data_IF_059121032154
#
_entry.id   IF_059121032154
#
_cell.length_a   1.000
_cell.length_b   1.000
_cell.length_c   1.000
_cell.angle_alpha   90.00
_cell.angle_beta   90.00
_cell.angle_gamma   90.00
#
_symmetry.space_group_name_H-M   'P 1'
#
loop_
_entity.id
_entity.type
_entity.pdbx_description
1 polymer ?
#
# COMPACT_ATOMS: atom_id res chain seq x y z
N UNK A 1 -3.37 -19.00 -7.51
CA UNK A 1 -3.91 -17.88 -6.11
C UNK A 1 -3.45 -16.36 -5.80
N UNK A 2 -3.70 -15.61 -6.08
CA UNK A 2 -3.42 -14.27 -5.83
C UNK A 2 -2.89 -14.34 -3.93
N UNK A 3 -1.80 -13.79 -3.56
CA UNK A 3 -1.42 -13.31 -2.50
C UNK A 3 -2.28 -12.03 -2.44
N UNK A 4 -1.73 -11.64 -0.96
CA UNK A 4 -2.82 -10.41 -0.49
C UNK A 4 -1.13 -9.66 0.43
N UNK A 5 -0.87 -8.48 0.33
CA UNK A 5 -0.44 -8.04 1.41
C UNK A 5 -0.26 -6.69 1.31
N UNK A 6 -0.17 -6.23 2.98
CA UNK A 6 -0.03 -4.95 3.54
C UNK A 6 1.32 -3.98 3.15
N UNK A 7 1.31 -2.64 3.12
CA UNK A 7 2.15 -1.71 3.10
C UNK A 7 1.83 -0.38 3.79
N UNK A 8 2.74 0.04 4.90
CA UNK A 8 2.29 1.00 5.58
C UNK A 8 2.67 2.15 4.58
N UNK A 9 1.71 3.18 4.23
CA UNK A 9 2.39 4.54 3.67
C UNK A 9 2.04 5.31 4.73
N UNK A 10 3.22 6.03 5.07
CA UNK A 10 3.82 6.78 6.61
C UNK A 10 2.87 8.05 6.91
N UNK A 11 3.12 8.50 7.47
CA UNK A 11 2.60 9.92 7.99
C UNK A 11 2.59 11.07 6.69
N UNK A 12 3.86 11.07 6.55
CA UNK A 12 4.11 12.16 5.23
C UNK A 12 3.97 11.45 3.97
N UNK A 13 4.36 10.54 3.29
CA UNK A 13 3.41 9.80 2.39
C UNK A 13 1.76 10.53 2.34
N UNK A 14 1.22 9.99 3.01
CA UNK A 14 -0.39 10.62 3.60
C UNK A 14 -0.71 12.12 3.47
N UNK A 15 0.43 12.68 4.26
CA UNK A 15 0.42 14.17 4.33
C UNK A 15 0.71 14.61 2.83
N UNK A 16 1.83 14.32 2.44
CA UNK A 16 2.23 14.95 0.51
C UNK A 16 0.91 14.21 -0.27
N UNK A 17 0.32 12.94 0.15
CA UNK A 17 -1.31 12.42 -0.92
C UNK A 17 -2.31 13.82 -0.50
N UNK A 18 -2.30 14.38 0.66
CA UNK A 18 -3.33 14.92 1.32
C UNK A 18 -3.24 17.04 0.24
N UNK A 19 -2.07 17.09 0.47
CA UNK A 19 -1.14 18.57 0.05
C UNK A 19 -1.71 18.47 -1.25
N UNK A 20 -1.41 17.53 -2.00
CA UNK A 20 -1.33 17.34 -3.41
C UNK A 20 -2.33 17.16 -4.37
N UNK A 21 -3.67 17.12 -3.65
CA UNK A 21 -5.01 16.59 -3.89
C UNK A 21 -5.72 15.38 -4.23
N UNK A 22 -5.02 14.63 -4.41
CA UNK A 22 -4.72 13.07 -4.40
C UNK A 22 -6.69 12.51 -3.55
N UNK A 23 -6.59 12.93 -2.51
CA UNK A 23 -7.93 11.94 -2.22
C UNK A 23 -8.95 12.36 -3.22
N UNK A 24 -9.82 10.92 -3.50
CA UNK A 24 -10.75 10.64 -4.52
C UNK A 24 -10.08 10.16 -5.73
N UNK A 25 -8.56 10.43 -6.01
CA UNK A 25 -7.90 9.37 -7.21
C UNK A 25 -7.42 8.20 -7.09
N UNK A 26 -7.14 7.78 -7.73
CA UNK A 26 -6.83 6.66 -8.01
C UNK A 26 -5.47 6.30 -8.21
N UNK A 27 -4.08 6.03 -8.09
CA UNK A 27 -2.97 5.80 -7.88
C UNK A 27 -2.73 4.54 -9.19
N UNK A 28 -2.15 4.93 -10.46
CA UNK A 28 -2.23 4.30 -11.43
C UNK A 28 -0.89 3.28 -11.51
N UNK A 29 0.03 3.90 -9.80
CA UNK A 29 1.52 3.18 -9.76
C UNK A 29 1.70 3.56 -8.32
N UNK A 30 2.32 2.08 -8.18
CA UNK A 30 3.00 2.38 -6.31
C UNK A 30 4.85 1.80 -6.89
N UNK A 31 5.82 2.32 -5.88
CA UNK A 31 6.95 2.23 -6.49
C UNK A 31 7.55 1.17 -5.06
N UNK A 32 8.15 0.27 -5.69
CA UNK A 32 9.48 -0.89 -4.71
C UNK A 32 10.53 0.14 -4.68
N UNK A 33 11.42 -0.44 -3.45
CA UNK A 33 12.45 -0.21 -3.35
C UNK A 33 13.54 -1.04 -2.99
N UNK A 34 14.78 -0.97 -3.61
CA UNK A 34 15.79 -1.90 -2.65
C UNK A 34 15.98 -1.72 -1.35
N UNK A 35 15.91 -1.02 -0.83
CA UNK A 35 16.29 -0.63 0.71
C UNK A 35 15.07 -0.35 1.58
N UNK A 36 15.08 -0.50 2.64
CA UNK A 36 14.04 -0.02 4.02
C UNK A 36 13.39 1.12 3.67
N UNK A 37 13.79 2.07 3.10
CA UNK A 37 13.21 3.24 2.85
C UNK A 37 12.06 3.36 1.80
N UNK A 38 11.82 2.49 1.27
CA UNK A 38 10.56 1.88 0.55
C UNK A 38 10.14 0.10 0.91
N UNK A 39 8.95 0.27 0.58
CA UNK A 39 8.18 -1.39 0.70
C UNK A 39 9.06 -1.87 -0.60
N UNK A 40 9.51 -3.25 -0.22
CA UNK A 40 9.99 -4.26 -1.11
C UNK A 40 8.78 -4.90 -1.67
N UNK A 41 8.30 -3.95 -2.91
CA UNK A 41 7.34 -4.98 -3.26
C UNK A 41 7.40 -6.51 -4.40
N UNK A 42 8.77 -7.31 -4.41
CA UNK A 42 9.72 -7.50 -4.72
C UNK A 42 8.81 -9.12 -4.94
N UNK A 43 8.20 -9.51 -3.56
CA UNK A 43 7.80 -10.58 -3.14
C UNK A 43 6.09 -10.45 -3.78
N UNK A 44 5.21 -9.58 -4.29
CA UNK A 44 4.32 -9.46 -5.28
C UNK A 44 4.06 -9.93 -6.43
N UNK A 45 3.32 -10.18 -7.11
CA UNK A 45 3.46 -10.58 -8.79
C UNK A 45 2.05 -10.25 -9.42
N UNK A 46 1.44 -10.17 -10.76
CA UNK A 46 0.40 -9.83 -11.43
C UNK A 46 -0.58 -10.81 -10.86
N UNK A 47 -1.20 -9.74 -10.62
CA UNK A 47 -3.02 -10.49 -9.74
C UNK A 47 -3.11 -10.41 -8.18
N UNK A 48 -1.81 -10.04 -7.46
CA UNK A 48 -1.87 -10.02 -5.88
C UNK A 48 -2.54 -8.64 -5.89
N UNK A 49 -2.55 -8.61 -4.76
CA UNK A 49 -3.65 -7.45 -4.22
C UNK A 49 -2.84 -6.91 -2.64
N UNK A 50 -2.93 -5.35 -2.91
CA UNK A 50 -2.02 -4.91 -1.67
C UNK A 50 -2.67 -3.71 -1.17
N UNK A 51 -2.69 -3.58 0.44
CA UNK A 51 -3.61 -2.97 1.25
C UNK A 51 -2.60 -1.89 1.76
N UNK A 52 -2.22 -0.49 1.05
CA UNK A 52 -1.86 0.93 1.75
C UNK A 52 -3.08 1.12 3.12
N UNK A 53 -2.18 0.82 4.10
CA UNK A 53 -2.67 1.12 5.28
C UNK A 53 -1.96 2.82 5.78
N UNK A 54 -2.70 3.28 6.55
CA UNK A 54 -2.08 4.41 7.33
C UNK A 54 -2.47 4.36 8.91
N UNK A 55 -1.57 4.75 9.87
CA UNK A 55 -2.41 5.07 11.29
C UNK A 55 -2.02 6.09 11.83
N UNK A 56 -2.83 6.79 12.12
CA UNK A 56 -3.03 8.40 13.07
C UNK A 56 -3.93 8.19 13.94
N UNK A 57 -3.67 8.68 15.07
CA UNK A 57 -3.48 8.85 16.26
C UNK A 57 -4.22 7.29 17.09
N UNK A 58 -3.64 6.47 16.51
CA UNK A 58 -3.21 5.21 17.11
C UNK A 58 -4.48 4.15 16.51
N UNK A 59 -5.25 4.99 15.26
CA UNK A 59 -6.17 3.91 14.49
C UNK A 59 -5.51 3.38 13.13
N UNK A 60 -6.13 2.36 12.66
CA UNK A 60 -5.36 1.99 11.31
C UNK A 60 -6.94 2.07 10.58
N UNK A 61 -6.25 2.82 9.02
CA UNK A 61 -7.01 3.10 7.71
C UNK A 61 -6.54 2.10 7.27
N UNK A 62 -7.30 1.35 6.16
CA UNK A 62 -7.36 1.52 4.38
C UNK A 62 -7.31 2.77 3.83
N UNK A 63 -6.17 2.80 3.00
CA UNK A 63 -5.86 4.61 2.23
C UNK A 63 -6.37 3.97 0.79
N UNK A 64 -5.66 2.65 0.34
CA UNK A 64 -6.54 2.35 -0.95
C UNK A 64 -5.94 0.60 -1.36
N UNK A 65 -6.58 0.18 -1.80
CA UNK A 65 -6.76 -1.10 -2.57
C UNK A 65 -6.16 -0.99 -4.01
N UNK A 66 -4.61 -2.00 -3.75
CA UNK A 66 -3.84 -1.63 -5.20
C UNK A 66 -4.08 -3.38 -5.77
N UNK A 67 -4.24 -3.63 -6.94
CA UNK A 67 -4.10 -4.56 -6.99
C UNK A 67 -2.94 -4.65 -8.67
N UNK A 68 -1.74 -5.58 -8.54
CA UNK A 68 -1.11 -5.61 -8.92
C UNK A 68 -1.25 -5.79 -10.68
N UNK A 69 -0.84 -5.07 -11.36
CA UNK A 69 -1.33 -5.44 -13.11
C UNK A 69 0.02 -5.43 -13.91
N UNK A 70 1.07 -5.13 -13.74
CA UNK A 70 2.05 -5.06 -14.36
C UNK A 70 4.00 -4.31 -13.03
N UNK A 71 4.56 -5.23 -13.44
CA UNK A 71 5.84 -4.50 -12.69
C UNK A 71 7.24 -4.05 -14.08
N UNK A 72 6.74 -4.03 -15.26
CA UNK A 72 7.41 -3.42 -15.90
C UNK A 72 7.16 -1.71 -16.48
N UNK A 73 8.33 -0.84 -17.75
CA UNK A 73 7.58 -0.11 -17.51
C UNK A 73 6.65 -0.12 -18.68
N UNK A 74 5.70 0.50 -18.99
CA UNK A 74 4.32 0.89 -19.77
C UNK A 74 4.20 2.23 -20.56
N UNK A 75 3.51 2.59 -21.16
CA UNK A 75 3.46 4.00 -22.00
C UNK A 75 3.14 4.66 -20.91
N UNK A 76 2.16 4.53 -19.69
CA UNK A 76 2.02 5.73 -18.56
C UNK A 76 3.24 5.91 -18.16
N UNK A 77 4.23 5.45 -18.26
CA UNK A 77 5.89 5.80 -17.78
C UNK A 77 6.12 6.95 -18.54
N UNK A 78 5.84 6.58 -19.71
CA UNK A 78 6.30 7.79 -20.50
C UNK A 78 7.91 7.26 -21.42
N UNK A 79 8.49 8.56 -22.07
CA UNK A 79 9.83 7.67 -22.45
C UNK A 79 10.95 7.29 -21.26
N UNK A 80 11.48 6.65 -21.98
CA UNK A 80 13.13 6.35 -21.09
C UNK A 80 13.85 7.15 -20.55
N UNK A 81 14.64 7.46 -19.35
CA UNK A 81 15.23 8.26 -19.17
C UNK A 81 16.55 7.79 -20.02
N UNK A 82 17.26 9.26 -20.89
CA UNK A 82 18.20 8.77 -21.39
C UNK A 82 19.32 9.49 -20.43
N UNK A 83 19.17 10.23 -19.69
CA UNK A 83 20.54 10.46 -18.73
C UNK A 83 19.75 10.49 -17.23
N UNK A 84 20.87 10.21 -16.28
CA UNK A 84 20.89 10.04 -14.68
C UNK A 84 19.54 11.03 -14.16
N UNK A 85 19.56 12.87 -15.30
CA UNK A 85 19.24 13.62 -14.37
C UNK A 85 17.44 13.85 -15.17
N UNK A 86 16.83 13.17 -15.88
CA UNK A 86 16.04 12.78 -16.52
C UNK A 86 14.81 12.09 -15.48
N UNK A 87 13.52 12.65 -15.01
CA UNK A 87 12.81 11.43 -14.41
C UNK A 87 12.84 10.63 -14.92
N UNK A 88 12.97 9.19 -13.78
CA UNK A 88 12.91 8.00 -13.83
C UNK A 88 11.59 7.59 -14.20
N UNK A 89 10.61 7.95 -14.20
CA UNK A 89 9.13 7.73 -14.51
C UNK A 89 8.35 9.09 -14.84
N UNK A 90 8.54 9.63 -15.56
CA UNK A 90 7.85 11.35 -16.34
C UNK A 90 6.54 11.23 -16.04
N UNK A 91 6.21 9.85 -16.28
CA UNK A 91 4.71 10.21 -16.48
C UNK A 91 3.65 9.80 -15.18
N UNK A 92 4.68 9.65 -14.25
CA UNK A 92 3.86 9.88 -12.77
C UNK A 92 4.42 10.44 -12.01
N UNK A 93 5.07 11.57 -12.29
CA UNK A 93 5.51 12.92 -11.32
C UNK A 93 4.00 13.49 -10.00
N UNK A 94 3.09 13.16 -10.64
CA UNK A 94 1.64 13.56 -9.84
C UNK A 94 2.13 12.18 -9.00
N UNK A 95 2.44 10.98 -8.63
CA UNK A 95 2.40 10.02 -7.73
C UNK A 95 3.58 9.94 -7.24
N UNK A 96 4.79 10.81 -7.97
CA UNK A 96 6.05 10.52 -7.05
C UNK A 96 6.31 10.21 -5.52
N UNK A 97 5.37 11.13 -5.04
CA UNK A 97 5.59 10.80 -3.33
C UNK A 97 5.12 9.26 -2.72
N UNK A 98 4.75 8.33 -3.74
CA UNK A 98 4.56 7.28 -3.42
C UNK A 98 5.80 6.45 -3.49
N UNK A 99 7.10 6.95 -3.88
CA UNK A 99 8.32 6.25 -3.68
C UNK A 99 9.19 6.36 -5.01
N UNK A 100 8.87 6.91 -5.68
CA UNK A 100 9.72 7.39 -7.52
C UNK A 100 11.11 7.54 -7.29
N UNK A 101 10.91 9.08 -6.40
CA UNK A 101 12.73 9.16 -6.01
C UNK A 101 13.53 8.49 -4.86
N UNK A 102 12.96 7.18 -4.47
CA UNK A 102 13.68 5.97 -3.69
C UNK A 102 15.13 5.72 -4.48
N UNK A 103 15.39 5.42 -3.75
CA UNK A 103 16.55 4.77 -4.19
C UNK A 103 16.26 3.34 -4.74
N UNK A 104 16.74 2.99 -5.79
CA UNK A 104 16.49 1.85 -6.82
C UNK A 104 14.77 1.29 -6.93
N UNK A 105 14.76 2.55 -6.81
CA UNK A 105 12.43 2.78 -6.88
C UNK A 105 12.42 2.17 -8.24
N UNK A 106 11.69 1.04 -8.23
CA UNK A 106 10.68 0.40 -9.53
C UNK A 106 9.35 0.34 -9.37
N UNK A 107 8.73 0.90 -10.97
CA UNK A 107 7.31 0.96 -10.80
C UNK A 107 6.62 0.17 -10.90
N UNK A 108 5.52 -0.15 -10.28
CA UNK A 108 4.70 -1.65 -9.97
C UNK A 108 2.91 -0.85 -10.30
N UNK A 109 2.97 -1.21 -11.79
CA UNK A 109 1.73 -0.32 -11.87
C UNK A 109 0.28 -1.08 -11.33
N UNK A 110 -0.97 -0.67 -10.90
CA UNK A 110 -1.97 -1.00 -9.90
C UNK A 110 -3.29 -0.81 -11.08
N UNK A 111 -4.13 -1.44 -10.57
CA UNK A 111 -5.65 -1.24 -10.66
C UNK A 111 -5.90 -1.04 -9.09
N UNK A 112 -6.12 0.27 -8.88
CA UNK A 112 -6.31 1.26 -7.23
C UNK A 112 -7.89 1.82 -6.84
N UNK A 113 -8.39 1.27 -6.19
CA UNK A 113 -9.47 2.33 -5.88
C UNK A 113 -9.32 3.61 -5.17
N UNK A 114 -9.75 4.58 -4.95
CA UNK A 114 -9.60 6.00 -4.60
C UNK A 114 -9.20 6.02 -3.49
N UNK A 115 -7.82 7.00 -3.52
CA UNK A 115 -6.97 7.49 -2.51
C UNK A 115 -8.39 8.23 -1.00
N UNK A 116 -8.54 7.50 -0.11
CA UNK A 116 -9.09 7.92 1.13
C UNK A 116 -8.87 7.87 2.61
N UNK A 117 -8.91 8.30 3.56
CA UNK A 117 -8.54 8.58 4.75
C UNK A 117 -9.84 8.13 6.09
N UNK A 118 -10.87 7.51 5.57
CA UNK A 118 -12.09 7.60 6.33
C UNK A 118 -12.53 5.97 6.89
N UNK A 119 -11.58 5.12 6.20
CA UNK A 119 -12.24 3.63 5.78
C UNK A 119 -11.19 3.21 7.43
N UNK A 120 -11.71 3.41 8.70
CA UNK A 120 -10.83 2.60 9.28
C UNK A 120 -11.45 1.02 9.39
N UNK A 121 -9.74 0.39 9.84
CA UNK A 121 -9.95 -1.25 10.37
C UNK A 121 -10.72 -1.37 11.57
N UNK A 122 -11.69 -1.77 11.50
CA UNK A 122 -12.24 -2.28 13.12
C UNK A 122 -11.55 -3.13 14.01
N UNK A 123 -11.70 -2.09 15.21
CA UNK A 123 -10.94 -2.73 16.50
C UNK A 123 -10.04 -4.32 16.57
N UNK A 124 -11.83 -5.00 16.85
CA UNK A 124 -11.92 -6.52 16.93
C UNK A 124 -11.39 -6.77 15.13
N UNK A 125 -11.35 -6.56 14.15
CA UNK A 125 -10.38 -6.95 13.03
C UNK A 125 -9.15 -6.70 13.33
N UNK A 126 -8.46 -5.90 13.45
CA UNK A 126 -7.23 -5.45 13.38
C UNK A 126 -6.54 -5.71 14.61
N UNK A 127 -7.12 -6.44 15.89
CA UNK A 127 -6.69 -7.73 16.54
C UNK A 127 -6.30 -9.01 16.29
N UNK A 128 -7.09 -9.49 15.20
CA UNK A 128 -7.30 -10.54 14.14
C UNK A 128 -6.25 -10.83 13.27
N UNK A 129 -5.92 -9.73 12.47
CA UNK A 129 -4.95 -9.76 11.75
C UNK A 129 -4.18 -10.39 11.82
N UNK A 130 -3.62 -11.80 10.69
CA UNK A 130 -2.87 -12.13 10.84
C UNK A 130 -2.00 -11.74 9.41
N UNK A 131 -0.30 -12.25 9.63
CA UNK A 131 0.33 -12.24 8.72
C UNK A 131 1.21 -13.47 8.52
N UNK A 132 1.46 -14.08 7.46
CA UNK A 132 2.44 -15.20 7.35
C UNK A 132 3.78 -15.07 6.45
N UNK A 133 4.71 -15.24 6.74
CA UNK A 133 5.83 -15.73 6.12
C UNK A 133 5.94 -16.83 4.66
N UNK A 134 7.04 -16.60 4.06
CA UNK A 134 7.33 -17.84 2.93
C UNK A 134 7.46 -18.75 3.60
N UNK A 135 8.07 -19.16 4.94
CA UNK A 135 7.47 -20.91 5.46
C UNK A 135 6.01 -21.08 6.00
N UNK A 136 5.16 -20.12 5.72
CA UNK A 136 3.86 -20.57 6.11
C UNK A 136 3.56 -20.09 7.76
N UNK A 137 4.45 -19.70 8.68
CA UNK A 137 4.34 -19.60 9.76
C UNK A 137 3.38 -17.97 9.78
N UNK A 138 2.92 -17.57 10.89
CA UNK A 138 1.32 -17.23 10.92
C UNK A 138 2.51 -15.96 12.31
N UNK A 139 1.78 -14.14 11.95
CA UNK A 139 2.13 -13.48 13.36
C UNK A 139 0.95 -12.66 13.48
N UNK A 140 0.67 -12.13 14.55
CA UNK A 140 -0.13 -11.09 14.58
C UNK A 140 0.35 -9.92 14.88
N UNK A 141 -0.68 -8.73 15.19
CA UNK A 141 0.22 -7.36 14.91
C UNK A 141 0.95 -7.34 16.52
N UNK A 142 1.52 -6.51 16.49
CA UNK A 142 2.30 -6.43 18.10
C UNK A 142 2.03 -4.66 18.16
N UNK A 143 1.95 -4.30 19.40
CA UNK A 143 1.45 -3.41 20.20
C UNK A 143 0.01 -2.70 20.07
N UNK A 144 -0.95 -3.71 19.74
CA UNK A 144 -2.43 -3.73 19.85
C UNK A 144 -2.41 -3.87 21.38
N UNK A 145 -3.12 -2.80 21.94
CA UNK A 145 -3.41 -2.31 23.25
C UNK A 145 -4.58 -1.55 23.14
N UNK A 146 -6.17 -2.01 23.84
CA UNK A 146 -7.46 -1.57 24.01
C UNK A 146 -8.18 -1.22 22.57
N UNK A 147 -6.99 -2.24 21.86
CA UNK A 147 -7.91 -2.54 20.54
C UNK A 147 -7.68 -1.05 19.23
N UNK A 148 -5.99 -0.62 19.80
CA UNK A 148 -5.77 0.73 19.52
C UNK A 148 -4.22 0.17 18.74
N UNK A 149 -3.66 0.76 17.81
CA UNK A 149 -2.07 0.06 17.35
C UNK A 149 -1.29 1.74 18.06
N UNK A 150 -0.39 1.37 19.40
CA UNK A 150 -0.10 2.07 19.71
C UNK A 150 1.60 2.74 19.08
N UNK A 151 2.07 1.40 18.50
CA UNK A 151 3.03 1.28 17.58
C UNK A 151 3.02 0.80 16.22
N UNK A 152 3.32 1.46 15.35
CA UNK A 152 3.21 0.70 13.77
C UNK A 152 4.29 0.52 13.22
N UNK A 153 5.26 -0.33 14.50
CA UNK A 153 6.46 -0.70 13.56
C UNK A 153 6.00 -2.22 13.12
N UNK A 154 5.09 -2.71 13.97
CA UNK A 154 5.14 -3.95 13.22
C UNK A 154 4.18 -4.11 12.02
N UNK A 155 3.70 -2.73 11.58
CA UNK A 155 3.49 -2.27 10.34
C UNK A 155 4.06 -1.66 8.92
N UNK A 156 5.59 -1.38 9.54
CA UNK A 156 6.46 -1.09 9.02
C UNK A 156 7.45 -2.47 7.95
N UNK A 157 6.97 -2.08 6.65
CA UNK A 157 7.32 -3.28 5.54
C UNK A 157 6.11 -3.76 4.88
N UNK A 158 6.53 -4.99 4.02
CA UNK A 158 5.49 -5.60 2.90
C UNK A 158 5.51 -6.55 3.43
N UNK A 159 4.34 -6.95 3.69
CA UNK A 159 3.85 -8.46 4.42
C UNK A 159 2.39 -9.05 3.93
N UNK A 160 2.88 -10.03 3.55
CA UNK A 160 2.00 -10.86 2.85
C UNK A 160 0.53 -11.81 4.46
N UNK A 161 -0.47 -11.23 4.22
CA UNK A 161 -1.61 -11.33 4.69
C UNK A 161 -1.78 -13.10 4.52
N UNK A 162 -2.34 -13.93 6.04
CA UNK A 162 -2.80 -15.12 5.44
C UNK A 162 -4.56 -14.60 4.74
N UNK A 163 -5.18 -15.65 3.93
CA UNK A 163 -5.93 -15.56 3.26
C UNK A 163 -7.16 -15.03 4.04
N UNK A 164 -7.19 -15.64 5.09
CA UNK A 164 -8.43 -14.72 6.13
C UNK A 164 -8.80 -13.76 6.57
N UNK A 165 -7.21 -13.03 7.22
CA UNK A 165 -7.15 -11.91 7.32
C UNK A 165 -6.91 -10.98 5.69
N UNK A 166 -6.92 -11.62 4.61
CA UNK A 166 -7.56 -10.79 3.10
C UNK A 166 -8.79 -10.53 2.69
N UNK A 167 -9.20 -11.68 3.33
CA UNK A 167 -10.53 -11.43 2.82
C UNK A 167 -11.53 -10.24 3.76
N UNK A 168 -11.14 -10.65 4.73
CA UNK A 168 -11.20 -9.44 5.61
C UNK A 168 -11.01 -8.21 5.65
N UNK A 169 -10.29 -8.16 5.04
CA UNK A 169 -10.15 -6.45 4.68
C UNK A 169 -10.86 -6.17 3.35
N UNK A 170 -11.10 -7.27 2.38
CA UNK A 170 -11.41 -6.72 0.90
C UNK A 170 -12.84 -6.24 1.41
N UNK A 171 -13.61 -7.39 2.32
CA UNK A 171 -14.99 -6.59 3.14
C UNK A 171 -14.68 -5.20 3.36
N UNK A 172 -14.01 -5.23 4.24
CA UNK A 172 -13.82 -3.27 4.75
C UNK A 172 -13.75 -2.64 3.70
N UNK A 173 -13.19 -3.03 2.30
CA UNK A 173 -12.96 -1.90 1.78
C UNK A 173 -14.37 -1.91 0.79
N UNK A 174 -15.05 -3.50 0.34
CA UNK A 174 -15.65 -3.27 -0.41
C UNK A 174 -17.08 -2.59 0.44
N UNK A 175 -17.18 -2.88 1.56
CA UNK A 175 -18.36 -2.03 2.56
C UNK A 175 -17.90 -0.57 2.29
N UNK A 176 -16.57 0.22 2.29
CA UNK A 176 -16.27 1.64 2.03
C UNK A 176 -16.73 1.80 0.51
N UNK A 177 -16.98 1.03 -0.29
CA UNK A 177 -17.13 1.89 -1.40
C UNK A 177 -18.44 1.65 -1.75
N UNK A 178 -19.01 0.96 -1.20
CA UNK A 178 -20.84 0.97 -1.07
C UNK A 178 -21.54 2.16 -0.69
N UNK A 179 -20.58 2.81 0.15
CA UNK A 179 -21.44 3.75 0.89
C UNK A 179 -21.26 4.69 0.41
N UNK A 180 -20.31 4.98 -0.76
CA UNK A 180 -20.19 6.12 -1.51
C UNK A 180 -20.48 6.62 -2.70
N UNK A 181 -21.45 5.21 -3.29
CA UNK A 181 -22.06 4.87 -4.30
C UNK A 181 -23.38 5.55 -4.86
#
# INVERSE_FOLDING_TARGET
MSDAFTVLWTHDTCRALRKTGRVGERPPVAFSGVHSSLPAWSGARVGDEVYALHVNRCAVFVVSRMRVIDRERRDCCGTAPETWQDPAFPGHGDWSMLGAGGCGAAAVHVDATPVRFDTPIPADLLAGLTWRNRRGQTRGLKYVVDCRLERSVSLQGFYRLTPESADELAKVVGNALKTVA
#
